data_IF_542021027802
#
_entry.id   IF_542021027802
#
_cell.length_a   1.000
_cell.length_b   1.000
_cell.length_c   1.000
_cell.angle_alpha   90.00
_cell.angle_beta   90.00
_cell.angle_gamma   90.00
#
_symmetry.space_group_name_H-M   'P 1'
#
loop_
_entity.id
_entity.type
_entity.pdbx_description
1 polymer ?
#
# COMPACT_ATOMS: atom_id res chain seq x y z
N UNK A 1 6.98 -25.51 -48.01
CA UNK A 1 6.90 -25.98 -46.91
C UNK A 1 7.01 -25.37 -45.62
N UNK A 2 8.25 -24.71 -45.72
CA UNK A 2 8.65 -23.61 -44.41
C UNK A 2 7.70 -22.39 -44.29
N UNK A 3 7.12 -21.82 -45.37
CA UNK A 3 5.64 -20.95 -45.36
C UNK A 3 4.12 -21.28 -44.63
N UNK A 4 4.05 -22.84 -44.86
CA UNK A 4 3.36 -23.09 -44.40
C UNK A 4 3.23 -24.05 -42.78
N UNK A 5 4.97 -24.25 -42.40
CA UNK A 5 4.83 -24.43 -40.76
C UNK A 5 4.96 -22.83 -40.24
N UNK A 6 5.69 -21.78 -40.66
CA UNK A 6 5.29 -20.42 -39.86
C UNK A 6 3.78 -20.30 -40.13
N UNK A 7 2.85 -20.25 -40.91
CA UNK A 7 1.96 -20.26 -40.73
C UNK A 7 1.11 -21.09 -40.21
N UNK A 8 1.42 -22.34 -39.48
CA UNK A 8 0.95 -23.10 -38.90
C UNK A 8 1.16 -22.91 -37.41
N UNK A 9 2.73 -22.75 -36.87
CA UNK A 9 3.36 -22.15 -36.23
C UNK A 9 2.48 -20.92 -35.05
N UNK A 10 2.20 -19.41 -36.18
CA UNK A 10 1.75 -18.67 -36.11
C UNK A 10 -0.07 -18.97 -36.00
N UNK A 11 -0.68 -19.88 -36.56
CA UNK A 11 -1.90 -19.64 -36.10
C UNK A 11 -2.00 -20.93 -34.69
N UNK A 12 -1.32 -21.50 -34.08
CA UNK A 12 -1.05 -22.08 -32.81
C UNK A 12 -0.86 -20.80 -32.27
N UNK A 13 0.17 -19.95 -32.30
CA UNK A 13 0.64 -19.05 -31.04
C UNK A 13 -0.84 -17.81 -30.98
N UNK A 14 -1.72 -17.78 -32.41
CA UNK A 14 -2.78 -17.21 -32.42
C UNK A 14 -4.34 -17.35 -31.26
N UNK A 15 -4.20 -19.25 -31.53
CA UNK A 15 -5.10 -19.88 -30.19
C UNK A 15 -4.57 -20.12 -28.79
N UNK A 16 -3.31 -20.12 -29.11
CA UNK A 16 -2.49 -20.27 -27.46
C UNK A 16 -2.55 -19.43 -26.81
N UNK A 17 -1.91 -17.61 -27.30
CA UNK A 17 -2.67 -16.95 -26.75
C UNK A 17 -3.97 -16.29 -26.32
N UNK A 18 -4.81 -16.51 -27.36
CA UNK A 18 -6.00 -16.45 -27.03
C UNK A 18 -6.31 -17.42 -25.50
N UNK A 19 -6.21 -18.46 -25.72
CA UNK A 19 -6.71 -19.55 -23.97
C UNK A 19 -5.78 -19.25 -22.61
N UNK A 20 -4.45 -18.54 -23.03
CA UNK A 20 -3.17 -18.32 -21.99
C UNK A 20 -4.23 -17.40 -21.32
N UNK A 21 -3.55 -17.95 -19.83
CA UNK A 21 -4.52 -16.84 -18.30
C UNK A 21 -3.52 -15.37 -18.29
N UNK A 22 -3.65 -14.63 -18.47
CA UNK A 22 -2.68 -13.58 -18.27
C UNK A 22 -2.53 -12.57 -19.45
N UNK A 23 -1.45 -11.92 -19.42
CA UNK A 23 -0.91 -11.22 -20.91
C UNK A 23 0.07 -12.13 -22.03
N UNK A 24 0.71 -11.45 -22.83
CA UNK A 24 0.92 -12.25 -23.88
C UNK A 24 2.46 -12.38 -23.34
N UNK A 25 2.96 -12.49 -22.08
CA UNK A 25 4.59 -12.77 -21.96
C UNK A 25 4.20 -14.45 -21.03
N UNK A 26 2.91 -14.41 -20.71
CA UNK A 26 2.22 -15.80 -19.46
C UNK A 26 2.66 -16.72 -21.01
N UNK A 27 2.69 -16.73 -22.33
CA UNK A 27 3.15 -17.67 -23.23
C UNK A 27 4.28 -17.31 -24.04
N UNK A 28 4.99 -18.36 -24.24
CA UNK A 28 6.38 -18.46 -24.81
C UNK A 28 6.55 -19.25 -25.86
N UNK A 29 7.70 -19.18 -26.83
CA UNK A 29 7.78 -20.16 -27.84
C UNK A 29 9.27 -20.58 -27.50
N UNK A 30 9.85 -21.28 -27.96
CA UNK A 30 11.46 -21.40 -27.51
C UNK A 30 11.72 -23.26 -28.54
N UNK A 31 12.98 -22.69 -29.30
CA UNK A 31 13.06 -24.01 -29.78
C UNK A 31 14.00 -25.15 -29.24
N UNK A 32 13.70 -25.96 -29.19
CA UNK A 32 14.57 -27.01 -28.06
C UNK A 32 15.27 -28.28 -28.92
N UNK A 33 15.71 -29.00 -28.01
CA UNK A 33 16.91 -29.59 -28.68
C UNK A 33 16.04 -31.43 -28.08
N UNK A 34 16.43 -32.28 -28.51
CA UNK A 34 16.44 -33.71 -28.82
C UNK A 34 16.72 -33.96 -27.21
N UNK A 35 16.28 -34.77 -26.16
CA UNK A 35 17.18 -35.20 -25.01
C UNK A 35 17.68 -34.38 -23.76
N UNK A 36 17.55 -32.60 -24.39
CA UNK A 36 17.62 -31.55 -23.39
C UNK A 36 16.48 -30.96 -22.39
N UNK A 37 17.09 -30.87 -21.58
CA UNK A 37 15.91 -30.48 -20.26
C UNK A 37 16.26 -28.99 -20.31
N UNK A 38 15.31 -28.26 -20.37
CA UNK A 38 14.66 -27.04 -20.35
C UNK A 38 13.76 -26.33 -19.49
N UNK A 39 14.42 -25.05 -18.79
CA UNK A 39 13.85 -24.70 -18.19
C UNK A 39 13.35 -23.55 -17.82
N UNK A 40 12.20 -23.15 -18.23
CA UNK A 40 10.83 -22.34 -18.50
C UNK A 40 10.72 -21.18 -17.20
N UNK A 41 10.74 -19.73 -17.35
CA UNK A 41 10.02 -18.61 -16.40
C UNK A 41 9.49 -18.34 -17.12
N UNK A 42 7.93 -18.12 -16.90
CA UNK A 42 6.43 -17.67 -17.29
C UNK A 42 6.14 -16.20 -16.46
N UNK A 43 5.83 -14.84 -16.57
CA UNK A 43 5.86 -13.86 -16.18
C UNK A 43 4.71 -13.15 -16.90
N UNK A 44 4.09 -12.78 -16.03
CA UNK A 44 3.12 -11.83 -16.29
C UNK A 44 1.38 -12.41 -16.16
N UNK A 45 1.70 -13.62 -15.85
CA UNK A 45 0.36 -14.89 -15.53
C UNK A 45 -0.81 -14.53 -14.51
N UNK A 46 -0.76 -13.28 -13.84
CA UNK A 46 -2.02 -12.80 -13.36
C UNK A 46 -2.98 -14.09 -12.73
N UNK A 47 -2.03 -14.64 -12.14
CA UNK A 47 -2.60 -15.97 -11.74
C UNK A 47 -3.72 -15.70 -9.92
N UNK A 48 -4.13 -16.54 -9.90
CA UNK A 48 -4.97 -16.09 -8.10
C UNK A 48 -4.67 -16.71 -7.49
N UNK A 49 -4.27 -16.45 -6.40
CA UNK A 49 -4.52 -17.51 -5.47
C UNK A 49 -5.78 -18.68 -4.49
N UNK A 50 -5.54 -19.88 -3.96
CA UNK A 50 -6.80 -20.95 -3.97
C UNK A 50 -7.08 -21.31 -5.28
N UNK A 51 -6.77 -20.83 -6.64
CA UNK A 51 -6.94 -21.40 -7.95
C UNK A 51 -5.88 -22.34 -8.69
N UNK A 52 -6.54 -23.63 -9.19
CA UNK A 52 -5.64 -24.70 -9.88
C UNK A 52 -5.44 -23.79 -11.53
N UNK A 53 -4.35 -23.78 -12.06
CA UNK A 53 -4.25 -23.61 -13.33
C UNK A 53 -3.63 -24.62 -13.89
N UNK A 54 -4.14 -25.03 -15.52
CA UNK A 54 -3.20 -26.25 -15.93
C UNK A 54 -2.95 -25.88 -16.91
N UNK A 55 -0.91 -26.24 -17.08
CA UNK A 55 -0.50 -25.52 -17.75
C UNK A 55 0.15 -26.75 -19.12
N UNK A 56 0.04 -26.24 -20.29
CA UNK A 56 0.12 -27.54 -21.31
C UNK A 56 1.41 -26.84 -22.21
N UNK A 57 2.08 -28.17 -22.84
CA UNK A 57 3.24 -27.81 -22.98
C UNK A 57 3.17 -28.65 -24.70
N UNK A 58 3.44 -27.77 -26.35
CA UNK A 58 2.97 -28.32 -27.19
C UNK A 58 4.05 -28.16 -28.07
N UNK A 59 4.94 -29.41 -28.64
CA UNK A 59 6.18 -29.41 -29.38
C UNK A 59 5.86 -29.84 -30.67
N UNK A 60 6.68 -29.00 -31.55
CA UNK A 60 6.90 -30.09 -33.21
C UNK A 60 7.99 -29.98 -33.52
N UNK A 61 8.40 -31.00 -34.17
CA UNK A 61 9.43 -31.21 -35.22
C UNK A 61 9.57 -30.24 -36.25
N UNK A 62 10.97 -29.17 -36.49
CA UNK A 62 10.91 -28.04 -37.04
C UNK A 62 11.10 -28.91 -38.45
N UNK A 63 11.11 -30.03 -38.85
CA UNK A 63 11.32 -30.65 -40.22
C UNK A 63 9.36 -30.78 -40.82
N UNK A 64 8.54 -30.57 -39.92
CA UNK A 64 7.40 -30.59 -40.21
C UNK A 64 6.63 -31.65 -39.68
N UNK A 65 7.24 -32.74 -38.88
CA UNK A 65 6.68 -33.71 -37.87
C UNK A 65 5.66 -33.45 -37.28
N UNK A 66 4.21 -33.71 -37.37
CA UNK A 66 3.31 -33.36 -36.19
C UNK A 66 3.97 -33.69 -34.84
N UNK A 67 3.46 -32.61 -34.24
CA UNK A 67 3.60 -32.60 -32.55
C UNK A 67 2.65 -33.25 -31.75
N UNK A 68 3.06 -33.08 -30.96
CA UNK A 68 1.83 -33.68 -29.47
C UNK A 68 2.05 -32.52 -28.62
N UNK A 69 0.93 -32.77 -27.87
CA UNK A 69 0.55 -31.90 -26.22
C UNK A 69 0.82 -32.71 -24.97
N UNK A 70 1.40 -31.64 -24.17
CA UNK A 70 1.98 -32.73 -23.09
C UNK A 70 0.91 -33.09 -22.11
N UNK A 71 0.34 -33.92 -21.50
CA UNK A 71 -1.01 -33.67 -20.30
C UNK A 71 -0.62 -32.43 -19.83
N UNK A 72 -2.14 -31.73 -18.80
CA UNK A 72 -1.98 -31.13 -18.26
C UNK A 72 -1.05 -30.80 -16.99
N UNK A 73 0.14 -30.17 -16.78
CA UNK A 73 0.63 -30.05 -15.89
C UNK A 73 -0.53 -28.85 -14.33
N UNK A 74 -0.73 -29.64 -13.36
CA UNK A 74 -1.10 -28.49 -12.28
C UNK A 74 -0.51 -27.69 -11.56
N UNK A 75 -0.85 -26.26 -12.05
CA UNK A 75 -0.18 -25.16 -11.07
C UNK A 75 -1.13 -24.48 -10.09
N UNK A 76 -0.75 -24.98 -8.79
CA UNK A 76 -1.86 -24.63 -7.84
C UNK A 76 -0.94 -23.10 -7.35
N UNK A 77 -1.48 -22.05 -7.05
CA UNK A 77 -0.91 -20.77 -6.69
C UNK A 77 -1.36 -21.00 -5.25
N UNK A 78 -0.51 -21.15 -3.87
CA UNK A 78 -1.00 -20.92 -2.83
C UNK A 78 -1.27 -20.18 -2.79
N UNK A 79 -2.22 -20.00 -1.56
CA UNK A 79 -2.77 -18.95 -0.63
C UNK A 79 -1.15 -18.40 -0.19
N UNK A 80 -0.89 -17.02 0.26
CA UNK A 80 -0.24 -16.60 1.14
C UNK A 80 -1.24 -17.67 2.76
N UNK A 81 -0.24 -17.96 3.67
CA UNK A 81 -1.08 -18.33 4.53
C UNK A 81 -2.06 -17.80 5.57
N UNK A 82 -3.35 -18.76 5.29
CA UNK A 82 -4.49 -17.80 6.22
C UNK A 82 -4.61 -17.92 7.68
N UNK A 83 -3.19 -17.20 7.97
CA UNK A 83 -2.63 -17.46 9.71
C UNK A 83 -1.71 -16.14 9.60
N UNK A 84 -1.88 -14.92 8.65
CA UNK A 84 -0.76 -13.98 8.72
C UNK A 84 -0.89 -13.61 10.31
N UNK A 85 -0.09 -13.41 11.24
CA UNK A 85 -0.40 -12.70 12.56
C UNK A 85 -0.58 -11.42 12.23
N UNK A 86 -1.69 -10.84 12.44
CA UNK A 86 -1.66 -9.11 12.44
C UNK A 86 -1.30 -8.66 13.58
N UNK A 87 -0.50 -7.78 13.48
CA UNK A 87 0.29 -6.47 14.50
C UNK A 87 -1.69 -5.63 15.13
N UNK A 88 -1.65 -5.58 16.31
CA UNK A 88 -2.89 -5.19 17.13
C UNK A 88 -2.94 -3.66 17.88
N UNK A 89 -3.42 -3.11 18.24
CA UNK A 89 -2.52 -2.02 19.64
C UNK A 89 -3.04 -2.79 20.69
N UNK A 90 -2.04 -2.95 21.25
CA UNK A 90 -2.61 -2.97 23.35
C UNK A 90 -3.49 -2.36 23.83
N UNK A 91 -2.99 -0.84 22.95
CA UNK A 91 -3.85 0.23 24.16
C UNK A 91 -3.91 1.36 22.55
N UNK A 92 -5.27 1.75 22.43
CA UNK A 92 -5.44 2.80 21.78
C UNK A 92 -4.29 4.22 21.56
N UNK A 93 -4.12 4.76 20.77
CA UNK A 93 -2.83 5.78 21.09
C UNK A 93 -3.41 6.88 21.37
N UNK A 94 -2.35 7.54 21.83
CA UNK A 94 -3.02 8.84 23.36
C UNK A 94 -1.98 9.83 23.11
N UNK A 95 -2.28 10.85 23.31
CA UNK A 95 -1.64 11.74 24.10
C UNK A 95 -0.58 11.98 24.79
N UNK A 96 0.89 12.19 24.66
CA UNK A 96 1.68 12.07 25.82
C UNK A 96 1.40 13.29 27.14
N UNK A 97 1.06 14.52 26.26
CA UNK A 97 0.23 15.80 26.83
C UNK A 97 -0.35 16.50 26.08
N UNK A 98 -1.25 16.75 26.64
CA UNK A 98 -2.40 17.75 26.00
C UNK A 98 -2.13 19.22 26.39
N UNK A 99 -0.77 19.34 27.43
CA UNK A 99 -0.35 20.89 27.38
C UNK A 99 0.46 21.24 26.67
N UNK A 100 0.93 20.10 25.62
CA UNK A 100 2.40 20.00 24.87
C UNK A 100 1.71 20.16 23.12
N UNK A 101 0.47 20.30 22.71
CA UNK A 101 0.38 20.62 21.70
C UNK A 101 -0.02 22.27 21.15
N UNK A 102 1.01 22.39 20.37
CA UNK A 102 1.43 23.38 19.99
C UNK A 102 0.75 23.89 18.19
N UNK A 103 0.45 24.92 17.32
CA UNK A 103 0.37 24.92 16.30
C UNK A 103 1.31 24.20 15.36
N UNK A 104 2.32 24.18 15.73
CA UNK A 104 3.33 23.13 15.08
C UNK A 104 3.55 21.42 15.10
N UNK A 105 3.30 21.73 16.30
CA UNK A 105 3.76 19.86 17.01
C UNK A 105 3.01 19.50 18.06
N UNK A 106 3.14 18.28 18.23
CA UNK A 106 2.44 17.57 19.75
C UNK A 106 3.05 15.61 19.34
N UNK A 107 2.91 15.32 20.75
CA UNK A 107 3.77 14.02 20.90
C UNK A 107 2.54 13.10 21.17
N UNK A 108 2.71 12.20 20.72
CA UNK A 108 1.57 10.94 20.80
C UNK A 108 2.48 9.63 20.73
N UNK A 109 1.58 8.82 22.24
CA UNK A 109 2.38 7.51 22.35
C UNK A 109 1.46 6.61 21.56
N UNK A 110 2.70 5.28 21.16
CA UNK A 110 2.11 4.15 20.79
C UNK A 110 2.08 2.96 21.45
N UNK A 111 1.36 1.97 21.86
CA UNK A 111 1.74 0.35 22.30
C UNK A 111 1.04 -0.54 21.19
N UNK A 112 2.20 -1.08 20.60
CA UNK A 112 1.74 -2.53 19.67
C UNK A 112 1.61 -3.38 20.34
N UNK A 113 1.12 -4.22 19.96
CA UNK A 113 1.22 -6.05 20.24
C UNK A 113 1.95 -6.66 18.87
N UNK A 114 2.84 -6.21 18.63
CA UNK A 114 3.91 -6.28 17.68
C UNK A 114 5.24 -7.60 18.05
N UNK A 115 5.68 -8.47 17.48
CA UNK A 115 6.90 -8.99 17.83
C UNK A 115 7.88 -8.67 16.68
N UNK A 116 7.52 -8.13 15.40
CA UNK A 116 8.42 -7.55 14.65
C UNK A 116 6.81 -6.83 13.68
N UNK A 117 6.97 -5.40 13.15
CA UNK A 117 5.65 -4.75 12.67
C UNK A 117 6.08 -3.56 11.81
N UNK A 118 5.26 -3.24 10.98
CA UNK A 118 5.38 -1.49 10.42
C UNK A 118 4.34 -0.73 10.81
N UNK A 119 4.46 0.45 11.34
CA UNK A 119 3.20 1.60 11.41
C UNK A 119 3.32 2.92 10.76
N UNK A 120 2.28 3.05 10.22
CA UNK A 120 1.98 4.12 9.67
C UNK A 120 1.30 5.07 10.58
N UNK A 121 1.44 6.27 10.43
CA UNK A 121 0.52 7.95 11.67
C UNK A 121 0.47 8.97 10.15
N UNK A 122 -0.57 9.23 10.11
CA UNK A 122 -1.13 10.41 9.43
C UNK A 122 -1.99 11.19 10.47
N UNK A 123 -1.79 12.44 9.99
CA UNK A 123 -2.69 13.26 10.52
C UNK A 123 -3.79 14.45 9.17
N UNK A 124 -5.02 13.98 9.61
CA UNK A 124 -5.99 15.06 8.80
C UNK A 124 -6.91 16.03 9.40
N UNK A 125 -7.41 16.78 8.53
CA UNK A 125 -7.90 18.05 8.96
C UNK A 125 -9.42 17.40 8.83
N UNK A 126 -10.14 17.54 10.13
CA UNK A 126 -11.41 16.74 10.62
C UNK A 126 -12.80 17.59 9.91
N UNK A 127 -12.58 18.89 9.30
CA UNK A 127 -13.80 19.47 8.31
C UNK A 127 -13.74 18.96 7.14
N UNK A 128 -12.25 18.92 6.48
CA UNK A 128 -11.77 18.36 5.12
C UNK A 128 -12.38 16.83 4.98
N UNK A 129 -12.07 15.96 6.13
CA UNK A 129 -13.08 14.89 6.11
C UNK A 129 -13.86 14.44 5.73
N UNK A 130 -14.68 15.15 7.08
CA UNK A 130 -16.26 15.30 6.80
C UNK A 130 -17.18 15.83 5.75
N UNK A 131 -16.01 16.98 5.07
CA UNK A 131 -16.69 17.40 3.49
C UNK A 131 -16.63 16.61 2.58
N UNK A 132 -15.63 15.50 2.85
CA UNK A 132 -15.24 14.28 1.64
C UNK A 132 -16.71 13.17 1.75
N UNK A 133 -16.71 12.72 3.51
CA UNK A 133 -17.85 11.88 3.65
C UNK A 133 -17.23 10.59 3.77
N UNK A 134 -15.56 10.78 2.90
CA UNK A 134 -15.26 8.82 3.44
C UNK A 134 -14.50 8.69 4.58
N UNK A 135 -14.66 7.12 4.92
CA UNK A 135 -14.28 6.67 5.57
C UNK A 135 -12.61 6.27 5.53
N UNK A 136 -11.89 6.60 6.30
CA UNK A 136 -10.73 6.61 6.57
C UNK A 136 -10.06 4.88 6.44
N UNK A 137 -9.08 4.54 5.40
CA UNK A 137 -9.08 3.17 5.15
C UNK A 137 -7.97 3.01 5.21
N UNK A 138 -6.58 1.75 5.80
CA UNK A 138 -5.85 1.56 5.74
C UNK A 138 -5.11 1.73 4.31
N UNK A 139 -4.89 1.62 3.33
CA UNK A 139 -4.87 2.01 1.92
C UNK A 139 -4.64 3.33 1.64
N UNK A 140 -5.37 4.28 2.20
CA UNK A 140 -5.07 6.06 2.24
C UNK A 140 -4.02 6.20 3.36
N UNK A 141 -4.01 5.48 4.42
CA UNK A 141 -3.45 6.11 5.20
C UNK A 141 -1.63 5.76 4.95
N UNK A 142 -1.85 4.30 4.55
CA UNK A 142 -0.01 3.89 3.74
C UNK A 142 0.07 4.77 2.49
N UNK A 143 -0.35 5.25 2.24
CA UNK A 143 -0.69 6.50 1.09
C UNK A 143 -0.01 7.86 1.06
N UNK A 144 -0.79 8.06 2.34
CA UNK A 144 -0.75 9.47 3.19
C UNK A 144 -1.64 10.47 2.39
N UNK A 145 -3.06 9.44 1.70
CA UNK A 145 -3.51 10.05 1.28
C UNK A 145 -4.40 11.48 2.08
N UNK A 146 -4.33 12.79 1.85
CA UNK A 146 -5.02 13.85 2.19
C UNK A 146 -4.13 14.19 3.77
N UNK A 147 -2.83 13.74 3.99
CA UNK A 147 -2.00 13.91 5.49
C UNK A 147 -1.79 15.28 5.32
N UNK A 148 -2.29 15.75 6.34
CA UNK A 148 -2.16 17.45 7.19
C UNK A 148 -0.81 17.67 7.75
N UNK A 149 -0.24 18.73 7.07
CA UNK A 149 1.04 19.36 7.78
C UNK A 149 2.63 18.77 6.63
N UNK A 150 3.93 19.06 7.26
CA UNK A 150 4.77 18.63 6.87
C UNK A 150 4.79 17.47 6.48
N UNK A 151 6.59 16.76 6.26
CA UNK A 151 6.84 15.25 5.91
C UNK A 151 6.99 14.71 8.01
N UNK A 152 7.44 15.84 8.52
CA UNK A 152 7.49 14.98 9.72
C UNK A 152 6.45 15.63 11.25
N UNK A 153 5.33 16.00 10.21
CA UNK A 153 3.83 15.81 11.07
C UNK A 153 3.01 14.38 10.50
N UNK A 154 3.92 13.32 9.59
CA UNK A 154 3.48 11.79 9.89
C UNK A 154 4.41 11.35 9.42
N UNK A 155 4.55 9.76 9.67
CA UNK A 155 5.06 8.60 9.91
C UNK A 155 5.09 7.77 8.75
N UNK A 156 5.71 7.44 8.01
CA UNK A 156 5.67 6.43 7.05
C UNK A 156 6.62 5.49 7.13
N UNK A 157 6.27 3.74 7.75
CA UNK A 157 6.64 2.50 7.67
C UNK A 157 7.98 2.63 8.63
N UNK A 158 7.38 3.20 9.98
CA UNK A 158 7.86 3.10 11.23
C UNK A 158 8.52 1.52 11.54
N UNK A 159 9.49 1.24 12.06
CA UNK A 159 9.65 -0.29 12.39
C UNK A 159 8.97 -0.23 13.59
N UNK A 160 7.98 -1.37 14.33
CA UNK A 160 7.68 -1.37 15.53
C UNK A 160 7.69 -2.85 16.34
N UNK A 161 7.73 -2.94 17.17
CA UNK A 161 8.42 -4.07 18.60
C UNK A 161 6.77 -3.93 19.24
N UNK A 162 7.41 -5.01 20.60
CA UNK A 162 5.97 -5.08 21.61
C UNK A 162 6.40 -3.93 22.70
N UNK A 163 7.39 -3.22 22.39
CA UNK A 163 7.45 -1.63 22.99
C UNK A 163 6.96 -0.56 23.14
N UNK A 164 6.65 0.30 23.89
CA UNK A 164 5.84 1.35 23.39
C UNK A 164 6.51 2.62 23.20
N UNK A 165 6.04 3.23 21.87
CA UNK A 165 6.94 3.89 20.94
C UNK A 165 6.40 5.32 21.31
N UNK A 166 7.21 6.53 21.74
CA UNK A 166 7.19 8.13 21.58
C UNK A 166 7.21 8.84 20.48
N UNK A 167 6.69 8.94 19.68
CA UNK A 167 6.31 9.92 18.56
C UNK A 167 6.32 11.30 18.40
N UNK A 168 7.14 11.81 17.89
CA UNK A 168 7.45 13.95 18.52
C UNK A 168 6.60 14.53 16.78
N UNK A 169 6.09 14.39 16.77
CA UNK A 169 5.35 15.60 15.46
C UNK A 169 5.56 17.04 15.31
N UNK A 170 6.34 17.37 14.41
CA UNK A 170 6.58 18.78 14.34
C UNK A 170 6.54 19.32 12.79
N UNK A 171 6.23 20.19 12.56
CA UNK A 171 6.01 21.13 11.08
C UNK A 171 4.59 20.76 10.43
N UNK A 172 3.88 20.53 11.36
CA UNK A 172 2.45 20.30 11.50
C UNK A 172 1.93 21.66 11.12
N UNK A 173 1.99 22.80 11.45
CA UNK A 173 1.15 24.17 10.92
C UNK A 173 -0.14 24.39 10.66
N UNK A 174 -0.91 23.50 12.00
CA UNK A 174 -2.37 23.70 12.81
C UNK A 174 -2.56 25.02 12.48
N UNK A 175 -3.84 25.27 12.16
CA UNK A 175 -4.76 26.53 12.26
C UNK A 175 -5.01 26.37 13.27
N UNK A 176 -5.43 27.41 13.79
CA UNK A 176 -5.88 27.24 15.38
C UNK A 176 -7.37 27.38 15.68
N UNK A 177 -7.44 26.68 16.40
CA UNK A 177 -9.05 26.61 17.18
C UNK A 177 -9.81 25.07 16.37
N UNK A 178 -9.01 24.73 15.39
CA UNK A 178 -9.15 23.58 14.52
C UNK A 178 -9.13 22.47 15.09
N UNK A 179 -9.68 21.65 14.51
CA UNK A 179 -9.84 20.03 14.85
C UNK A 179 -8.80 19.01 14.05
N UNK A 180 -8.01 18.08 14.59
CA UNK A 180 -7.27 17.22 13.60
C UNK A 180 -7.73 16.12 14.67
N UNK A 181 -7.70 14.71 13.38
CA UNK A 181 -7.88 13.39 13.48
C UNK A 181 -6.35 12.76 13.22
N UNK A 182 -5.75 11.74 13.96
CA UNK A 182 -4.89 11.07 13.98
C UNK A 182 -5.54 9.57 13.87
N UNK A 183 -4.72 9.00 12.86
CA UNK A 183 -4.82 7.55 12.30
C UNK A 183 -3.66 7.04 12.42
N UNK A 184 -3.60 5.67 12.86
CA UNK A 184 -2.74 4.55 13.06
C UNK A 184 -2.77 3.24 12.40
N UNK A 185 -2.48 3.16 11.23
CA UNK A 185 -1.95 1.57 10.82
C UNK A 185 -1.19 0.98 11.18
N UNK A 186 -1.24 -0.47 11.85
CA UNK A 186 0.05 -1.47 11.77
C UNK A 186 -0.26 -2.77 11.24
N UNK A 187 1.19 -2.94 10.47
CA UNK A 187 0.91 -4.47 9.91
C UNK A 187 2.29 -5.43 10.12
N UNK A 188 2.04 -6.25 9.79
CA UNK A 188 3.12 -7.39 9.97
C UNK A 188 4.02 -7.16 8.98
N UNK A 189 5.30 -7.49 8.47
CA UNK A 189 6.70 -7.26 7.39
C UNK A 189 5.80 -8.47 6.45
N UNK A 190 5.50 -9.34 6.71
CA UNK A 190 4.94 -10.59 5.89
C UNK A 190 3.80 -10.55 4.80
N UNK A 191 2.98 -9.31 6.19
CA UNK A 191 1.67 -8.54 5.04
C UNK A 191 2.23 -7.43 4.08
N UNK A 192 3.59 -7.55 3.96
CA UNK A 192 3.53 -6.63 3.18
C UNK A 192 4.67 -7.10 1.56
N UNK A 193 4.73 -8.29 1.54
CA UNK A 193 5.07 -9.05 0.18
C UNK A 193 4.18 -9.22 -0.44
N UNK A 194 3.18 -8.89 -0.68
CA UNK A 194 1.73 -9.35 -1.51
C UNK A 194 2.15 -8.15 -2.49
N UNK A 195 1.52 -8.64 -3.83
CA UNK A 195 1.82 -7.60 -5.11
C UNK A 195 0.94 -6.74 -4.60
N UNK A 196 -0.22 -6.69 -3.93
CA UNK A 196 -1.17 -5.24 -3.97
C UNK A 196 -1.37 -5.01 -2.40
N UNK A 197 0.16 -5.19 -1.51
CA UNK A 197 -0.38 -4.34 -0.30
C UNK A 197 -0.98 -3.66 -0.03
N UNK A 198 -0.24 -2.71 -1.01
CA UNK A 198 -0.81 -1.04 -0.39
C UNK A 198 -1.80 -0.36 -0.74
N UNK A 199 -3.17 -1.80 -1.58
CA UNK A 199 -4.26 -1.86 -1.59
C UNK A 199 -5.35 -2.47 -0.81
N UNK A 200 -4.69 -3.25 -0.18
CA UNK A 200 -5.08 -4.32 0.57
C UNK A 200 -4.34 -4.56 1.15
N UNK A 201 -3.67 -3.58 2.55
CA UNK A 201 -2.83 -3.97 3.31
C UNK A 201 -3.63 -4.82 4.39
N UNK A 202 -2.95 -5.84 5.10
CA UNK A 202 -3.43 -6.86 5.99
C UNK A 202 -3.32 -6.30 7.10
N UNK A 203 -3.98 -5.65 8.41
CA UNK A 203 -3.16 -5.04 9.88
C UNK A 203 -4.46 -4.72 10.58
N UNK A 204 -4.20 -3.44 11.47
CA UNK A 204 -4.90 -2.70 12.16
C UNK A 204 -4.85 -1.18 11.92
N UNK A 205 -5.94 -0.98 11.67
CA UNK A 205 -5.73 0.47 11.53
C UNK A 205 -7.45 1.29 12.68
N UNK A 206 -6.58 1.76 13.52
CA UNK A 206 -7.42 2.81 14.22
C UNK A 206 -7.62 4.01 14.24
N UNK A 207 -8.16 4.91 14.86
CA UNK A 207 -8.07 6.54 15.36
C UNK A 207 -7.70 5.87 16.77
N UNK A 208 -6.64 7.27 16.46
CA UNK A 208 -5.85 8.31 17.34
C UNK A 208 -6.27 9.36 18.08
N UNK A 209 -5.48 10.06 19.07
CA UNK A 209 -6.42 11.49 19.76
C UNK A 209 -7.15 12.12 18.81
N UNK A 210 -7.61 12.84 18.96
CA UNK A 210 -8.16 14.43 17.97
C UNK A 210 -7.46 14.96 19.01
N UNK A 211 -6.65 15.90 18.23
CA UNK A 211 -5.92 17.39 18.42
C UNK A 211 -6.59 18.46 17.92
N UNK A 212 -6.81 19.18 19.26
CA UNK A 212 -7.53 20.68 18.97
C UNK A 212 -6.84 21.56 18.96
N UNK A 213 -6.37 21.92 18.00
CA UNK A 213 -5.52 23.15 17.93
C UNK A 213 -5.92 24.19 19.44
N UNK A 214 -4.66 25.37 19.54
CA UNK A 214 -4.68 26.18 20.70
C UNK A 214 -5.46 27.34 20.29
N UNK A 215 -7.11 27.79 20.61
CA UNK A 215 -7.08 29.05 20.22
C UNK A 215 -6.14 29.97 20.45
N UNK A 216 -6.18 31.07 19.36
CA UNK A 216 -5.61 32.23 19.17
C UNK A 216 -6.24 33.68 20.07
N UNK A 217 -7.35 33.15 20.02
CA UNK A 217 -8.57 34.16 20.47
C UNK A 217 -8.40 34.58 22.00
N UNK A 218 -7.99 34.21 23.02
CA UNK A 218 -8.03 34.45 24.57
C UNK A 218 -6.52 35.23 25.02
N UNK A 219 -5.42 35.28 24.16
CA UNK A 219 -4.05 35.41 24.88
C UNK A 219 -3.99 36.57 23.67
N UNK A 220 -3.70 38.11 24.29
CA UNK A 220 -3.41 39.17 23.45
C UNK A 220 -1.81 39.32 22.75
N UNK A 221 -1.58 38.54 21.77
CA UNK A 221 -0.07 38.36 21.23
C UNK A 221 -0.44 38.81 20.37
N UNK A 222 0.46 39.65 19.59
CA UNK A 222 0.24 40.74 18.85
C UNK A 222 1.74 39.75 17.66
N UNK A 223 1.35 39.09 16.72
CA UNK A 223 1.76 38.06 15.78
C UNK A 223 2.96 39.39 15.09
N UNK A 224 4.26 38.67 15.26
CA UNK A 224 5.46 38.82 14.19
C UNK A 224 5.22 37.80 12.97
N UNK A 225 4.89 37.79 12.25
CA UNK A 225 4.49 36.85 11.18
C UNK A 225 6.03 37.60 10.47
N UNK A 226 7.50 36.57 10.39
CA UNK A 226 8.46 36.87 10.31
C UNK A 226 8.87 36.62 8.28
N UNK A 227 8.04 37.44 7.79
CA UNK A 227 7.88 37.60 6.13
C UNK A 227 7.20 37.21 5.41
N UNK A 228 6.11 36.12 6.08
CA UNK A 228 5.23 35.40 5.21
C UNK A 228 3.53 36.31 6.02
N UNK A 229 2.84 36.48 4.28
CA UNK A 229 1.33 36.73 4.92
C UNK A 229 0.54 36.17 5.62
N UNK A 230 0.29 36.80 6.76
CA UNK A 230 -0.53 35.80 8.29
C UNK A 230 -2.00 35.91 7.37
N UNK A 231 -2.22 34.67 7.63
CA UNK A 231 -3.57 33.87 7.43
C UNK A 231 -4.72 35.46 8.19
N UNK A 232 -6.01 36.05 7.44
CA UNK A 232 -7.02 37.02 8.07
C UNK A 232 -7.60 35.95 9.13
N UNK A 233 -8.06 37.07 10.14
CA UNK A 233 -8.53 36.60 11.15
C UNK A 233 -10.13 35.67 11.14
N UNK A 234 -10.16 35.40 9.68
CA UNK A 234 -11.51 34.25 9.65
C UNK A 234 -10.62 32.54 9.02
N UNK A 235 -9.11 32.58 8.93
CA UNK A 235 -8.17 31.92 8.72
C UNK A 235 -7.80 31.44 7.29
N UNK A 236 -8.25 32.25 6.61
CA UNK A 236 -7.87 32.61 4.78
C UNK A 236 -6.50 32.94 4.92
N UNK A 237 -5.84 32.41 3.73
CA UNK A 237 -4.80 33.15 3.45
C UNK A 237 -4.55 34.21 2.85
N UNK A 238 -4.06 35.33 3.33
CA UNK A 238 -4.07 36.82 2.62
C UNK A 238 -3.84 36.88 1.33
N UNK A 239 -4.85 36.67 0.08
CA UNK A 239 -3.94 36.80 -1.15
C UNK A 239 -4.69 35.76 -1.88
N UNK A 240 -5.65 35.72 -2.54
CA UNK A 240 -6.34 35.61 -3.72
C UNK A 240 -7.57 36.24 -3.89
#
# INVERSE_FOLDING_TARGET
>A
PLEAMHANLARLRDHLSVAAHGDSTCATELEVEAGVDVELTLVGCHMRGDVTYNLYVYIIGTDGTPGTISSAVQVGVPLPPRSVPINRFLEPPSLVSFDMISLDSFTMKVVAAATAGVMWIVVLDAAELAARGDEVTAPAVVRGDGAFGGPSCKYDAVPIDDSQQIMDFTGCGFFPGRKYLTYVFVCVPEAMVEWDWKSSPQGTLVAGPVIQAPDVGRAGVKWSCHGISCPAPDGRPAGV
#
